data_IF_757024788628
#
_entry.id   IF_757024788628
#
_cell.length_a   1.000
_cell.length_b   1.000
_cell.length_c   1.000
_cell.angle_alpha   90.00
_cell.angle_beta   90.00
_cell.angle_gamma   90.00
#
_symmetry.space_group_name_H-M   'P 1'
#
loop_
_entity.id
_entity.type
_entity.pdbx_description
1 polymer ?
#
# COMPACT_ATOMS: atom_id res chain seq x y z
N UNK A 1 69.09 15.15 -9.00
CA UNK A 1 67.72 14.77 -8.60
C UNK A 1 67.41 13.63 -9.01
N UNK A 2 66.92 12.95 -8.79
CA UNK A 2 67.21 11.00 -9.06
C UNK A 2 65.69 10.69 -10.12
N UNK A 3 66.44 10.72 -11.51
CA UNK A 3 65.51 9.96 -12.22
C UNK A 3 63.77 9.04 -12.11
N UNK A 4 64.94 7.86 -11.07
CA UNK A 4 64.52 6.86 -10.57
C UNK A 4 63.05 7.94 -9.41
N UNK A 5 63.10 8.67 -8.48
CA UNK A 5 62.16 9.75 -8.07
C UNK A 5 61.15 9.98 -9.46
N UNK A 6 61.93 10.26 -9.57
CA UNK A 6 60.67 10.43 -10.77
C UNK A 6 59.83 9.79 -11.84
N UNK A 7 60.51 8.42 -11.75
CA UNK A 7 59.47 7.33 -12.42
C UNK A 7 58.98 7.05 -11.48
N UNK A 8 58.87 6.85 -10.39
CA UNK A 8 58.18 5.60 -9.31
C UNK A 8 57.07 7.16 -8.99
N UNK A 9 57.29 8.40 -9.15
CA UNK A 9 55.93 9.61 -9.24
C UNK A 9 54.73 9.20 -9.65
N UNK A 10 55.44 9.14 -11.46
CA UNK A 10 54.74 8.73 -12.40
C UNK A 10 54.27 7.18 -12.58
N UNK A 11 54.55 6.17 -12.26
CA UNK A 11 54.23 5.21 -12.04
C UNK A 11 52.75 5.20 -10.67
N UNK A 12 52.90 5.61 -9.40
CA UNK A 12 52.03 5.89 -8.51
C UNK A 12 50.58 7.01 -8.88
N UNK A 13 51.47 8.05 -9.79
CA UNK A 13 50.07 8.93 -10.18
C UNK A 13 49.15 8.30 -11.20
N UNK A 14 49.93 7.15 -12.16
CA UNK A 14 49.16 6.38 -13.39
C UNK A 14 48.05 5.43 -12.31
N UNK A 15 48.17 4.94 -11.41
CA UNK A 15 47.78 3.70 -10.54
C UNK A 15 46.60 4.41 -10.04
N UNK A 16 46.78 5.72 -9.11
CA UNK A 16 45.77 6.55 -8.68
C UNK A 16 44.80 7.00 -9.65
N UNK A 17 45.12 7.38 -10.86
CA UNK A 17 43.69 7.37 -11.99
C UNK A 17 42.90 6.23 -12.44
N UNK A 18 44.12 5.55 -12.35
CA UNK A 18 43.09 3.87 -12.68
C UNK A 18 42.22 3.28 -11.88
N UNK A 19 42.72 3.37 -10.31
CA UNK A 19 41.37 3.14 -9.67
C UNK A 19 40.05 4.21 -9.46
N UNK A 20 40.60 5.46 -10.05
CA UNK A 20 38.77 6.49 -9.42
C UNK A 20 38.65 6.07 -10.96
N UNK A 21 38.81 5.76 -12.17
CA UNK A 21 37.71 5.77 -13.09
C UNK A 21 37.06 4.50 -13.64
N UNK A 22 37.94 3.05 -12.37
CA UNK A 22 36.87 2.09 -12.50
C UNK A 22 35.26 2.49 -11.47
N UNK A 23 35.70 2.97 -10.84
CA UNK A 23 34.72 3.43 -9.57
C UNK A 23 33.44 3.82 -10.31
N UNK A 24 33.41 5.32 -11.12
CA UNK A 24 32.21 5.73 -11.70
C UNK A 24 31.45 4.98 -12.71
N UNK A 25 32.36 4.21 -13.61
CA UNK A 25 32.17 3.48 -14.80
C UNK A 25 31.23 1.90 -14.00
N UNK A 26 31.60 1.31 -13.11
CA UNK A 26 31.20 0.06 -11.98
C UNK A 26 29.90 1.29 -11.70
N UNK A 27 29.54 2.17 -11.02
CA UNK A 27 28.27 2.75 -10.53
C UNK A 27 27.50 3.04 -11.34
N UNK A 28 27.75 3.58 -12.43
CA UNK A 28 26.92 4.03 -14.10
C UNK A 28 26.44 2.34 -14.35
N UNK A 29 27.11 1.05 -14.46
CA UNK A 29 26.89 -0.35 -14.61
C UNK A 29 25.87 -1.06 -13.38
N UNK A 30 26.27 -0.52 -12.36
CA UNK A 30 25.09 -1.39 -11.43
C UNK A 30 24.03 -0.18 -11.10
N UNK A 31 23.92 1.18 -11.83
CA UNK A 31 22.67 1.67 -12.07
C UNK A 31 21.36 0.62 -12.66
N UNK A 32 20.62 -0.36 -11.81
CA UNK A 32 19.51 -1.16 -12.58
C UNK A 32 19.03 -0.22 -13.18
N UNK A 33 18.86 -0.73 -14.91
CA UNK A 33 17.91 -0.05 -15.62
C UNK A 33 17.12 -0.01 -15.48
N UNK A 34 16.27 -1.22 -14.65
CA UNK A 34 14.72 -1.12 -14.19
C UNK A 34 14.76 -0.63 -13.07
N UNK A 35 15.37 0.81 -11.95
CA UNK A 35 15.33 1.38 -11.33
C UNK A 35 14.32 2.20 -11.43
N UNK A 36 13.03 1.90 -10.73
CA UNK A 36 11.91 3.45 -11.18
C UNK A 36 12.18 4.34 -11.71
N UNK A 37 12.33 4.91 -12.76
CA UNK A 37 12.40 6.54 -13.03
C UNK A 37 10.94 6.64 -12.92
N UNK A 38 11.22 8.51 -11.93
CA UNK A 38 10.04 9.22 -11.46
C UNK A 38 9.17 9.20 -12.88
N UNK A 39 7.75 8.73 -12.47
CA UNK A 39 7.14 8.63 -13.64
C UNK A 39 5.76 9.91 -12.89
N UNK A 40 5.27 10.30 -13.47
CA UNK A 40 3.71 11.19 -13.66
C UNK A 40 2.60 10.30 -12.39
N UNK A 41 2.44 10.77 -11.51
CA UNK A 41 1.24 10.19 -10.91
C UNK A 41 0.12 9.21 -11.36
N UNK A 42 -0.17 10.12 -12.63
CA UNK A 42 -1.46 10.05 -13.25
C UNK A 42 -1.81 8.54 -14.31
N UNK A 43 0.23 8.25 -14.22
CA UNK A 43 0.37 6.72 -15.01
C UNK A 43 0.69 5.96 -13.75
N UNK A 44 0.82 6.00 -12.38
CA UNK A 44 0.84 5.18 -11.32
C UNK A 44 -0.83 4.81 -10.60
N UNK A 45 -1.22 5.96 -10.88
CA UNK A 45 -2.41 5.93 -9.88
C UNK A 45 -4.04 5.26 -10.50
N UNK A 46 -4.16 5.30 -11.65
CA UNK A 46 -4.59 3.93 -12.21
C UNK A 46 -4.76 2.37 -11.79
N UNK A 47 -3.28 2.18 -11.92
CA UNK A 47 -2.65 0.40 -11.35
C UNK A 47 -3.65 0.36 -9.97
N UNK A 48 -3.32 1.37 -8.99
CA UNK A 48 -4.12 1.09 -7.89
C UNK A 48 -5.33 1.30 -7.39
N UNK A 49 -6.07 2.09 -8.02
CA UNK A 49 -7.09 1.90 -8.11
C UNK A 49 -7.97 0.94 -8.90
N UNK A 50 -7.36 0.47 -9.72
CA UNK A 50 -7.34 -0.97 -11.01
C UNK A 50 -7.70 -2.11 -9.90
N UNK A 51 -6.72 -1.94 -8.68
CA UNK A 51 -6.14 -3.32 -7.99
C UNK A 51 -7.02 -3.58 -6.95
N UNK A 52 -7.50 -1.96 -6.48
CA UNK A 52 -8.44 -1.92 -5.40
C UNK A 52 -10.15 -2.37 -5.65
N UNK A 53 -10.68 -1.92 -7.13
CA UNK A 53 -11.55 -1.55 -7.63
C UNK A 53 -11.92 -2.78 -8.11
N UNK A 54 -11.34 -4.13 -8.19
CA UNK A 54 -11.73 -5.32 -8.72
C UNK A 54 -11.62 -4.95 -10.13
N UNK A 55 -11.71 -4.12 -10.82
CA UNK A 55 -12.06 -4.02 -12.23
C UNK A 55 -11.44 -4.96 -13.31
N UNK A 56 -10.25 -5.73 -12.63
CA UNK A 56 -9.83 -6.81 -13.40
C UNK A 56 -9.55 -7.84 -13.04
N UNK A 57 -10.87 -8.75 -13.54
CA UNK A 57 -11.27 -10.03 -12.77
C UNK A 57 -10.77 -10.59 -11.32
N UNK A 58 -9.51 -10.50 -10.78
CA UNK A 58 -8.83 -10.90 -9.57
C UNK A 58 -8.40 -10.42 -8.58
N UNK A 59 -8.48 -8.79 -9.29
CA UNK A 59 -7.91 -8.06 -8.70
C UNK A 59 -8.64 -7.65 -7.15
N UNK A 60 -9.80 -7.18 -7.20
CA UNK A 60 -10.74 -7.12 -6.31
C UNK A 60 -10.90 -8.20 -5.14
N UNK A 61 -10.09 -9.26 -5.17
CA UNK A 61 -10.34 -10.26 -4.33
C UNK A 61 -9.41 -10.16 -3.54
N UNK A 62 -8.23 -10.07 -4.20
CA UNK A 62 -6.84 -9.61 -3.07
C UNK A 62 -7.16 -8.58 -2.06
N UNK A 63 -8.39 -7.65 -1.78
CA UNK A 63 -9.02 -6.94 -1.09
C UNK A 63 -10.05 -8.14 -0.09
N UNK A 64 -10.07 -9.18 0.08
CA UNK A 64 -10.47 -9.95 0.66
C UNK A 64 -12.05 -10.58 0.50
N UNK A 65 -12.31 -10.57 -0.42
CA UNK A 65 -13.93 -10.45 -1.23
C UNK A 65 -13.65 -12.14 -1.68
N UNK A 66 -12.49 -12.62 -2.75
CA UNK A 66 -12.20 -13.23 -3.16
C UNK A 66 -11.17 -14.53 -2.81
N UNK A 67 -10.44 -14.33 -1.65
CA UNK A 67 -9.59 -14.64 -1.24
C UNK A 67 -9.97 -15.36 0.41
N UNK A 68 -9.40 -14.62 1.40
CA UNK A 68 -9.45 -13.59 2.55
C UNK A 68 -10.77 -13.88 3.17
N UNK A 69 -11.48 -13.17 2.85
CA UNK A 69 -13.23 -13.58 2.67
C UNK A 69 -13.95 -14.46 2.79
N UNK A 70 -13.78 -14.89 1.70
CA UNK A 70 -14.15 -16.32 1.18
C UNK A 70 -13.78 -17.71 2.67
N UNK A 71 -12.19 -17.12 2.72
CA UNK A 71 -11.57 -18.37 4.04
C UNK A 71 -12.45 -18.12 5.03
N UNK A 72 -12.54 -16.70 5.66
CA UNK A 72 -13.35 -16.19 6.88
C UNK A 72 -14.65 -16.60 6.79
N UNK A 73 -15.29 -16.15 6.23
CA UNK A 73 -16.97 -16.75 5.76
C UNK A 73 -17.10 -18.41 6.09
N UNK A 74 -15.80 -19.31 5.62
CA UNK A 74 -15.90 -20.45 6.13
C UNK A 74 -15.94 -21.07 7.24
N UNK A 75 -14.72 -20.62 7.91
CA UNK A 75 -14.44 -21.00 9.79
C UNK A 75 -15.48 -20.19 10.31
N UNK A 76 -16.30 -18.87 10.13
CA UNK A 76 -17.29 -19.28 11.05
C UNK A 76 -18.83 -19.46 9.80
N UNK A 77 -18.25 -20.35 9.58
CA UNK A 77 -19.70 -21.05 9.01
C UNK A 77 -20.92 -20.37 8.23
N UNK A 78 -20.69 -19.53 7.41
CA UNK A 78 -22.14 -18.58 6.95
C UNK A 78 -21.94 -19.09 5.55
N UNK A 79 -21.06 -19.86 5.18
CA UNK A 79 -21.04 -20.71 3.74
C UNK A 79 -19.87 -21.64 3.81
N UNK A 80 -20.64 -22.79 3.39
CA UNK A 80 -19.49 -24.35 3.19
C UNK A 80 -19.21 -24.03 1.63
N UNK A 81 -18.36 -24.94 1.49
CA UNK A 81 -17.50 -25.05 0.03
C UNK A 81 -18.35 -26.29 -0.51
N UNK A 82 -19.09 -26.29 -1.83
CA UNK A 82 -19.71 -26.78 -2.57
C UNK A 82 -19.12 -28.32 -2.91
N UNK A 83 -17.89 -28.07 -3.43
CA UNK A 83 -17.39 -29.17 -3.82
C UNK A 83 -17.61 -30.82 -2.97
N UNK A 84 -18.13 -32.03 -3.59
CA UNK A 84 -17.92 -33.17 -2.69
C UNK A 84 -16.09 -33.89 -2.90
N UNK A 85 -15.22 -33.03 -3.35
CA UNK A 85 -13.94 -33.74 -3.67
C UNK A 85 -13.16 -32.62 -2.57
N UNK A 86 -12.58 -34.03 -1.88
CA UNK A 86 -11.13 -33.79 -1.12
C UNK A 86 -10.12 -33.13 -1.41
N UNK A 87 -10.23 -32.84 -2.76
CA UNK A 87 -9.09 -32.38 -3.43
C UNK A 87 -8.59 -30.77 -3.94
N UNK A 88 -9.81 -30.16 -3.44
CA UNK A 88 -9.97 -28.56 -2.75
C UNK A 88 -8.71 -28.08 -1.67
N UNK A 89 -8.14 -27.46 -2.15
CA UNK A 89 -6.86 -26.74 -1.47
C UNK A 89 -7.49 -25.73 -0.32
N UNK A 90 -8.10 -26.61 1.14
CA UNK A 90 -8.60 -26.16 2.05
C UNK A 90 -9.87 -25.60 2.14
N UNK A 91 -10.58 -26.01 1.14
CA UNK A 91 -12.07 -26.19 1.03
C UNK A 91 -13.27 -26.42 1.94
N UNK A 92 -12.55 -27.80 2.49
CA UNK A 92 -13.73 -28.15 3.19
C UNK A 92 -12.88 -28.82 4.84
N UNK A 93 -12.16 -28.27 5.28
CA UNK A 93 -11.46 -28.56 6.65
C UNK A 93 -11.35 -26.80 7.55
N UNK A 94 -12.14 -26.81 8.48
CA UNK A 94 -12.30 -25.33 9.28
C UNK A 94 -10.86 -25.53 9.52
N UNK A 95 -10.43 -26.73 10.33
CA UNK A 95 -9.27 -26.59 11.45
C UNK A 95 -7.86 -26.25 10.44
N UNK A 96 -8.16 -26.22 9.04
CA UNK A 96 -6.68 -25.70 8.56
C UNK A 96 -6.49 -24.38 7.93
N UNK A 97 -6.40 -23.39 8.83
CA UNK A 97 -5.91 -22.11 8.55
C UNK A 97 -4.63 -22.07 7.92
N UNK A 98 -3.90 -22.99 7.41
CA UNK A 98 -2.28 -22.58 7.03
C UNK A 98 -2.80 -23.49 5.19
N UNK A 99 -4.04 -23.50 4.88
CA UNK A 99 -4.71 -23.83 3.59
C UNK A 99 -4.00 -25.27 3.59
N UNK A 100 -3.64 -25.82 2.37
CA UNK A 100 -3.30 -27.06 2.11
C UNK A 100 -1.69 -27.52 2.61
N UNK A 101 -1.93 -28.66 2.66
CA UNK A 101 -0.33 -29.54 2.95
C UNK A 101 0.63 -28.81 2.24
N UNK A 102 1.65 -28.34 2.65
CA UNK A 102 3.04 -27.44 2.00
C UNK A 102 2.46 -25.60 1.42
N UNK A 103 1.40 -25.61 1.43
CA UNK A 103 0.49 -23.91 1.15
C UNK A 103 1.24 -23.13 2.55
N UNK A 104 1.67 -22.21 2.27
CA UNK A 104 1.80 -20.54 3.19
C UNK A 104 0.41 -20.21 3.22
N UNK A 105 -0.19 -19.65 4.26
CA UNK A 105 -0.74 -18.02 3.96
C UNK A 105 -2.14 -18.26 3.06
N UNK A 106 -3.02 -18.72 3.48
CA UNK A 106 -4.31 -18.78 2.55
C UNK A 106 -4.93 -17.23 2.96
N UNK A 107 -4.38 -16.76 4.08
CA UNK A 107 -4.95 -15.30 4.92
C UNK A 107 -4.34 -14.44 4.12
N UNK A 108 -3.04 -14.40 3.71
CA UNK A 108 -1.83 -13.20 2.92
C UNK A 108 -2.27 -12.35 1.87
N UNK A 109 -3.48 -13.05 1.44
CA UNK A 109 -4.06 -11.52 -0.13
C UNK A 109 -3.96 -10.50 0.09
N UNK A 110 -4.81 -9.58 1.55
CA UNK A 110 -4.64 -8.32 1.78
C UNK A 110 -2.96 -7.58 2.43
N UNK A 111 -2.62 -8.82 3.06
CA UNK A 111 -1.08 -8.45 3.61
C UNK A 111 0.06 -8.42 2.13
N UNK A 112 -0.40 -9.38 1.35
CA UNK A 112 0.66 -9.26 0.05
C UNK A 112 -0.11 -7.68 -0.91
N UNK A 113 -1.09 -7.22 -1.00
CA UNK A 113 -1.94 -6.90 -1.98
C UNK A 113 -1.46 -5.29 -1.15
N UNK A 114 -1.31 -5.04 -0.12
CA UNK A 114 -0.51 -3.83 0.63
C UNK A 114 0.64 -3.93 0.82
N UNK A 115 1.39 -4.75 1.56
CA UNK A 115 2.85 -3.85 1.57
C UNK A 115 3.28 -4.73 0.37
N UNK A 116 2.90 -4.98 -0.36
CA UNK A 116 4.00 -6.07 -1.64
C UNK A 116 3.41 -5.32 -3.19
N UNK A 117 2.14 -5.05 -3.15
CA UNK A 117 1.38 -4.72 -4.46
C UNK A 117 1.20 -3.10 -4.30
N UNK A 118 0.97 -2.60 -3.26
CA UNK A 118 0.24 -1.34 -3.80
C UNK A 118 1.20 -0.16 -2.78
N UNK A 119 2.06 -0.71 -1.42
CA UNK A 119 2.19 0.62 -0.52
C UNK A 119 3.55 1.35 -1.08
N UNK A 120 4.15 0.86 -1.69
CA UNK A 120 5.51 1.48 -2.62
C UNK A 120 5.04 2.83 -3.39
N UNK A 121 3.87 2.11 -4.26
CA UNK A 121 3.02 2.95 -5.34
C UNK A 121 2.08 3.81 -4.74
N UNK A 122 1.64 3.76 -3.57
CA UNK A 122 1.03 4.78 -2.94
C UNK A 122 1.56 6.10 -2.61
N UNK A 123 3.07 5.57 -1.63
CA UNK A 123 4.28 6.04 -1.13
C UNK A 123 4.83 7.14 -2.58
N UNK A 124 4.53 6.78 -3.71
CA UNK A 124 4.99 7.42 -4.44
C UNK A 124 4.04 8.39 -5.13
N UNK A 125 3.22 8.20 -5.24
CA UNK A 125 1.93 9.35 -5.24
C UNK A 125 1.40 9.73 -4.18
N UNK A 126 1.63 9.88 -3.31
CA UNK A 126 1.54 10.57 -2.14
C UNK A 126 3.32 11.51 -1.85
N UNK A 127 4.10 11.00 -2.08
CA UNK A 127 5.11 11.77 -2.07
C UNK A 127 5.23 12.82 -3.68
N UNK A 128 4.96 12.61 -4.75
CA UNK A 128 5.29 12.96 -5.80
C UNK A 128 4.10 13.78 -6.18
N UNK A 129 2.89 13.44 -6.22
CA UNK A 129 1.67 14.12 -6.17
C UNK A 129 1.92 15.00 -5.20
N UNK A 130 2.61 15.13 -3.98
CA UNK A 130 2.51 16.28 -3.44
C UNK A 130 3.52 17.46 -3.76
N UNK A 131 5.09 16.99 -4.31
CA UNK A 131 5.62 17.84 -4.85
C UNK A 131 5.16 18.47 -6.53
N UNK A 132 4.22 17.89 -7.00
CA UNK A 132 3.62 18.01 -8.11
C UNK A 132 2.38 19.15 -7.63
N UNK A 133 1.64 18.95 -6.77
CA UNK A 133 0.67 19.89 -6.02
C UNK A 133 -0.62 19.61 -6.71
N UNK A 134 -0.45 17.74 -7.36
CA UNK A 134 -1.63 17.44 -7.47
C UNK A 134 -2.35 16.92 -5.90
N UNK A 135 -3.24 17.43 -5.43
CA UNK A 135 -3.89 16.87 -3.89
C UNK A 135 -4.81 16.03 -4.62
N UNK A 136 -5.57 16.11 -5.65
CA UNK A 136 -6.97 15.20 -6.11
C UNK A 136 -6.44 13.66 -5.52
N UNK A 137 -4.89 13.54 -6.60
CA UNK A 137 -4.31 12.50 -6.69
C UNK A 137 -3.62 11.85 -5.16
N UNK A 138 -2.91 13.31 -4.15
CA UNK A 138 -2.62 12.51 -2.91
C UNK A 138 -3.78 12.60 -2.28
N UNK A 139 -5.01 12.77 -2.19
CA UNK A 139 -5.88 12.54 -1.30
C UNK A 139 -6.82 11.26 -1.57
N UNK A 140 -6.45 10.64 -3.17
CA UNK A 140 -7.08 9.38 -3.39
C UNK A 140 -6.01 8.08 -2.93
N UNK A 141 -4.63 8.71 -2.92
CA UNK A 141 -4.14 7.66 -2.25
C UNK A 141 -3.84 7.66 -0.94
N UNK A 142 -4.17 8.53 -0.30
CA UNK A 142 -4.36 8.35 1.37
C UNK A 142 -5.47 7.90 1.76
N UNK A 143 -6.61 7.96 0.57
CA UNK A 143 -7.64 7.45 1.26
C UNK A 143 -7.76 5.53 0.85
N UNK A 144 -6.67 4.80 -0.10
CA UNK A 144 -7.05 4.01 -0.22
C UNK A 144 -5.97 3.32 0.71
N UNK A 145 -4.44 4.10 1.24
CA UNK A 145 -4.05 4.02 2.77
C UNK A 145 -4.70 4.01 3.86
N UNK A 146 -5.68 4.63 3.99
CA UNK A 146 -6.59 4.84 5.34
C UNK A 146 -7.56 3.22 5.39
N UNK A 147 -7.81 3.24 4.12
CA UNK A 147 -8.80 1.49 3.70
C UNK A 147 -7.62 0.43 4.36
N UNK A 148 -6.08 0.66 3.69
CA UNK A 148 -6.37 -0.65 3.85
C UNK A 148 -5.25 -0.81 5.62
N UNK A 149 -5.24 0.22 6.02
CA UNK A 149 -4.70 0.13 7.25
C UNK A 149 -6.17 -0.67 8.22
N UNK A 150 -7.04 0.05 7.87
CA UNK A 150 -8.46 -0.63 8.68
C UNK A 150 -8.41 -1.76 8.16
N UNK A 151 -8.30 -2.62 7.17
CA UNK A 151 -8.35 -3.68 7.09
C UNK A 151 -7.50 -4.70 7.16
N UNK A 152 -6.49 -4.39 7.68
CA UNK A 152 -5.01 -4.92 8.42
C UNK A 152 -5.27 -5.23 9.17
N UNK A 153 -5.73 -3.78 9.87
CA UNK A 153 -6.25 -4.25 12.21
C UNK A 153 -7.18 -5.15 12.16
N UNK A 154 -8.15 -4.74 11.01
CA UNK A 154 -9.36 -6.04 11.51
C UNK A 154 -8.99 -7.29 11.27
N UNK A 155 -8.29 -7.92 10.16
CA UNK A 155 -7.62 -9.36 10.20
C UNK A 155 -6.73 -9.96 11.00
N UNK A 156 -5.95 -8.89 10.84
CA UNK A 156 -4.55 -9.26 11.66
C UNK A 156 -4.46 -9.21 13.06
N UNK A 157 -4.92 -8.10 13.63
CA UNK A 157 -5.00 -7.87 15.22
C UNK A 157 -3.57 -7.32 15.06
N UNK A 158 -3.02 -7.33 16.40
CA UNK A 158 -1.66 -7.24 16.63
C UNK A 158 -0.43 -7.83 15.85
N UNK A 159 -1.13 -8.39 14.84
CA UNK A 159 0.32 -9.00 13.84
C UNK A 159 0.64 -8.02 12.56
N UNK A 160 0.63 -6.85 12.83
CA UNK A 160 0.61 -5.66 12.02
C UNK A 160 2.15 -4.90 12.01
N UNK A 161 2.45 -4.42 10.69
CA UNK A 161 4.10 -3.64 10.71
C UNK A 161 3.23 -2.43 10.30
N UNK A 162 3.61 -1.21 10.93
CA UNK A 162 3.34 0.24 10.79
C UNK A 162 4.45 0.94 10.76
N UNK A 163 5.06 0.78 11.97
CA UNK A 163 6.47 1.69 12.03
C UNK A 163 7.23 1.69 10.97
N UNK A 164 7.42 1.00 10.59
CA UNK A 164 8.77 0.00 9.57
C UNK A 164 7.89 -0.34 8.15
N UNK A 165 6.89 -0.52 8.27
CA UNK A 165 6.00 -0.18 6.78
C UNK A 165 6.59 0.49 5.79
N UNK A 166 6.79 -0.31 4.49
CA UNK A 166 7.37 0.01 3.38
C UNK A 166 8.84 0.36 3.18
N UNK A 167 9.63 0.81 4.62
CA UNK A 167 10.91 0.24 4.53
C UNK A 167 11.97 -0.59 4.03
N UNK A 168 12.49 -0.32 2.64
CA UNK A 168 13.17 -1.31 1.58
C UNK A 168 14.69 -1.61 2.17
N UNK A 169 15.04 -0.92 3.19
CA UNK A 169 16.67 -1.14 3.91
C UNK A 169 16.24 -1.96 4.93
N UNK A 170 15.19 -2.76 5.44
CA UNK A 170 14.86 -3.71 6.45
C UNK A 170 14.58 -4.98 5.85
N UNK A 171 14.94 -6.50 6.17
CA UNK A 171 15.11 -7.53 6.06
C UNK A 171 13.90 -8.38 7.05
N UNK A 172 13.73 -7.66 8.31
CA UNK A 172 12.97 -8.17 9.20
C UNK A 172 12.17 -7.03 10.03
N UNK A 173 10.99 -7.25 10.41
CA UNK A 173 10.10 -5.97 11.24
C UNK A 173 9.67 -6.29 12.23
N UNK A 174 9.70 -5.14 13.06
CA UNK A 174 8.63 -5.66 14.26
C UNK A 174 7.28 -5.25 14.18
N UNK A 175 6.64 -6.33 14.93
CA UNK A 175 5.14 -5.74 14.70
C UNK A 175 4.48 -4.93 15.56
N UNK A 176 3.52 -4.34 15.19
CA UNK A 176 3.10 -3.06 15.81
C UNK A 176 1.38 -3.52 16.35
N UNK A 177 1.10 -2.94 17.93
CA UNK A 177 -0.40 -2.89 18.12
C UNK A 177 -0.95 -2.71 17.09
N UNK A 178 -2.44 -3.40 17.26
CA UNK A 178 -3.39 -3.32 16.62
C UNK A 178 -4.14 -1.54 16.58
N UNK A 179 -4.34 -1.16 17.99
CA UNK A 179 -4.12 0.49 18.08
C UNK A 179 -3.57 1.44 16.81
N UNK A 180 -1.97 1.21 16.55
CA UNK A 180 -1.15 1.63 15.85
C UNK A 180 -1.84 1.86 14.98
N UNK A 181 -2.02 0.21 14.02
CA UNK A 181 -2.69 0.77 12.70
C UNK A 181 -4.48 1.87 12.48
N UNK A 182 -5.03 1.25 13.82
CA UNK A 182 -6.40 1.99 13.38
C UNK A 182 -6.13 3.56 13.53
N UNK A 183 -4.98 4.19 14.23
CA UNK A 183 -4.46 5.52 14.37
C UNK A 183 -3.99 6.13 13.11
N UNK A 184 -3.03 5.13 12.64
CA UNK A 184 -2.82 5.15 11.15
C UNK A 184 -3.82 5.38 10.33
N UNK A 185 -5.12 4.55 10.33
CA UNK A 185 -5.81 4.41 9.81
C UNK A 185 -6.96 6.03 9.47
N UNK A 186 -7.11 6.31 10.49
CA UNK A 186 -7.78 7.58 10.60
C UNK A 186 -6.53 9.04 10.53
N UNK A 187 -5.41 8.94 10.86
CA UNK A 187 -4.52 9.57 10.38
C UNK A 187 -4.49 9.99 9.27
N UNK A 188 -4.47 8.70 7.84
CA UNK A 188 -4.77 9.11 6.91
C UNK A 188 -5.81 9.47 6.16
N UNK A 189 -6.62 8.95 6.73
CA UNK A 189 -8.00 9.81 6.10
C UNK A 189 -8.18 10.84 6.73
N UNK A 190 -8.30 11.33 7.29
CA UNK A 190 -8.11 13.33 7.74
C UNK A 190 -7.22 13.58 6.96
N UNK A 191 -5.95 13.45 6.60
CA UNK A 191 -5.12 14.14 5.92
C UNK A 191 -6.06 13.67 3.91
N UNK A 192 -6.41 12.43 3.74
CA UNK A 192 -7.54 12.85 2.62
C UNK A 192 -8.08 13.43 2.41
N UNK A 193 -9.51 14.02 3.35
CA UNK A 193 -10.13 14.98 3.53
C UNK A 193 -9.91 16.29 3.00
N UNK A 194 -8.34 16.66 3.86
CA UNK A 194 -7.67 18.00 3.92
C UNK A 194 -7.14 18.19 2.52
N UNK A 195 -6.29 16.89 1.79
CA UNK A 195 -6.14 16.90 0.04
C UNK A 195 -7.66 17.25 -1.01
N UNK A 196 -8.61 16.09 -0.63
CA UNK A 196 -9.55 16.13 -1.60
C UNK A 196 -9.89 17.30 -0.97
N UNK A 197 -10.03 18.20 -0.70
CA UNK A 197 -10.67 19.57 -0.22
C UNK A 197 -10.02 20.40 -0.85
N UNK A 198 -8.52 20.62 -1.29
CA UNK A 198 -7.81 21.61 -2.15
C UNK A 198 -8.20 21.81 -3.41
N UNK A 199 -8.14 22.69 -3.75
CA UNK A 199 -8.87 23.67 -4.93
C UNK A 199 -7.91 24.34 -6.08
N UNK A 200 -6.37 24.12 -5.19
CA UNK A 200 -5.43 25.24 -5.80
C UNK A 200 -4.59 23.95 -6.68
N UNK A 201 -3.25 24.60 -6.90
CA UNK A 201 -1.89 23.82 -7.57
C UNK A 201 -2.03 23.59 -8.68
N UNK A 202 -2.23 21.68 -9.27
CA UNK A 202 -1.96 21.14 -10.66
C UNK A 202 -3.43 20.13 -10.23
N UNK A 203 -4.44 20.68 -9.53
CA UNK A 203 -5.45 20.24 -9.27
C UNK A 203 -6.66 19.73 -10.82
N UNK A 204 -6.80 19.24 -11.12
CA UNK A 204 -7.48 19.10 -13.05
C UNK A 204 -8.88 17.92 -12.34
N UNK A 205 -9.82 18.13 -12.38
CA UNK A 205 -10.91 17.28 -12.66
C UNK A 205 -10.69 16.14 -13.63
N UNK A 206 -10.73 16.64 -15.05
CA UNK A 206 -10.71 16.03 -16.14
C UNK A 206 -8.81 14.94 -16.05
N UNK A 207 -7.90 15.19 -15.69
CA UNK A 207 -6.53 14.42 -15.15
C UNK A 207 -7.12 13.53 -14.23
N UNK A 208 -8.04 13.72 -12.81
CA UNK A 208 -8.50 12.76 -12.08
C UNK A 208 -9.12 11.58 -12.47
N UNK A 209 -10.24 12.24 -13.59
CA UNK A 209 -11.10 11.20 -14.02
C UNK A 209 -10.69 10.03 -14.84
N UNK A 210 -9.19 10.09 -15.22
CA UNK A 210 -8.70 9.40 -16.22
C UNK A 210 -7.69 8.69 -15.51
N UNK A 211 -6.78 9.19 -14.10
CA UNK A 211 -6.39 8.29 -13.48
C UNK A 211 -7.26 7.48 -12.65
N UNK A 212 -8.57 7.97 -12.10
CA UNK A 212 -9.87 6.91 -11.34
C UNK A 212 -10.66 7.02 -12.54
N UNK A 213 -10.05 6.23 -13.62
CA UNK A 213 -11.12 6.11 -14.15
C UNK A 213 -12.03 4.68 -13.78
N UNK A 214 -11.51 3.61 -12.45
CA UNK A 214 -11.92 2.57 -12.63
C UNK A 214 -12.84 2.72 -11.17
N UNK A 215 -13.24 3.43 -10.40
CA UNK A 215 -13.58 3.87 -9.25
C UNK A 215 -14.87 4.99 -9.42
N UNK A 216 -14.30 6.37 -9.14
CA UNK A 216 -15.52 7.39 -9.18
C UNK A 216 -15.08 8.04 -10.20
N UNK A 217 -14.59 7.88 -11.10
CA UNK A 217 -13.93 9.35 -12.19
C UNK A 217 -13.55 10.08 -11.56
N UNK A 218 -12.99 10.61 -10.68
CA UNK A 218 -12.45 11.77 -10.72
C UNK A 218 -13.11 12.54 -10.05
N UNK A 219 -14.82 12.15 -9.09
CA UNK A 219 -15.35 12.60 -8.11
C UNK A 219 -14.75 12.50 -6.76
N UNK A 220 -14.67 13.61 -6.75
CA UNK A 220 -13.94 14.01 -4.65
C UNK A 220 -14.75 13.98 -4.10
N UNK A 221 -16.03 14.29 -4.47
CA UNK A 221 -17.27 14.25 -3.50
C UNK A 221 -17.27 12.45 -3.30
N UNK A 222 -17.43 11.52 -4.07
CA UNK A 222 -17.54 10.14 -3.71
C UNK A 222 -16.48 9.59 -3.00
N UNK A 223 -15.08 10.21 -3.46
CA UNK A 223 -13.99 10.18 -2.84
C UNK A 223 -13.95 10.56 -1.17
N UNK A 224 -14.49 11.47 -0.58
CA UNK A 224 -15.07 11.88 0.84
C UNK A 224 -15.65 11.73 1.14
N UNK A 225 -16.82 10.88 0.45
CA UNK A 225 -17.88 9.82 0.92
C UNK A 225 -17.04 8.47 1.08
N UNK A 226 -16.52 7.93 1.08
CA UNK A 226 -15.62 6.77 0.93
C UNK A 226 -14.49 7.19 2.25
N UNK A 227 -13.64 8.21 2.24
CA UNK A 227 -12.72 8.69 4.02
C UNK A 227 -14.18 8.40 4.79
N UNK A 228 -15.36 9.05 4.85
CA UNK A 228 -16.34 9.29 5.89
C UNK A 228 -16.50 7.68 6.43
N UNK A 229 -17.06 6.68 5.17
CA UNK A 229 -17.25 5.35 5.49
C UNK A 229 -16.22 4.73 5.81
N UNK A 230 -14.86 4.75 5.97
CA UNK A 230 -13.53 4.36 6.46
C UNK A 230 -13.57 4.69 7.80
N UNK A 231 -13.93 6.08 7.97
CA UNK A 231 -13.69 6.71 9.45
C UNK A 231 -15.16 6.01 10.71
N UNK A 232 -15.96 6.01 10.19
CA UNK A 232 -16.85 5.57 10.66
C UNK A 232 -17.00 3.80 10.92
N UNK A 233 -16.70 2.92 9.87
CA UNK A 233 -15.82 1.68 10.42
C UNK A 233 -14.99 1.68 11.60
N UNK A 234 -13.92 2.56 11.24
CA UNK A 234 -12.47 2.54 11.93
C UNK A 234 -13.02 3.01 13.23
N UNK A 235 -14.05 3.59 13.58
CA UNK A 235 -14.61 3.53 15.30
C UNK A 235 -15.70 2.57 15.43
N UNK A 236 -16.21 2.13 14.71
CA UNK A 236 -17.21 0.95 14.92
C UNK A 236 -16.49 -0.16 15.31
N UNK A 237 -15.50 -0.43 15.17
CA UNK A 237 -14.89 -1.45 15.00
C UNK A 237 -14.23 -2.14 16.61
N UNK A 238 -14.05 -0.56 17.37
CA UNK A 238 -13.51 -0.19 18.78
C UNK A 238 -15.04 -0.73 20.14
N UNK A 239 -15.95 -1.39 19.76
CA UNK A 239 -17.41 -1.56 20.14
C UNK A 239 -17.16 -1.79 21.58
N UNK A 240 -16.02 -2.50 21.68
CA UNK A 240 -16.49 -2.97 23.15
C UNK A 240 -14.73 -2.86 23.79
N UNK A 241 -14.07 -1.44 22.92
CA UNK A 241 -12.99 -0.35 23.89
C UNK A 241 -13.35 0.62 24.26
N UNK A 242 -12.57 0.94 25.66
CA UNK A 242 -12.27 2.60 25.85
C UNK A 242 -12.54 3.87 24.84
N UNK A 243 -11.96 3.55 23.70
CA UNK A 243 -12.32 4.33 22.46
C UNK A 243 -13.31 4.27 21.39
N UNK A 244 -14.31 3.30 21.78
CA UNK A 244 -15.50 3.62 21.48
C UNK A 244 -16.40 5.38 21.12
N UNK A 245 -16.56 5.46 20.00
CA UNK A 245 -17.69 6.76 20.04
C UNK A 245 -18.43 6.52 19.03
N UNK A 246 -19.26 6.35 19.65
CA UNK A 246 -20.99 6.56 19.27
C UNK A 246 -21.35 7.25 18.27
N UNK A 247 -20.98 9.03 18.67
CA UNK A 247 -21.04 10.34 18.22
C UNK A 247 -20.19 10.12 16.91
N UNK A 248 -19.11 9.83 17.02
CA UNK A 248 -18.67 9.44 15.80
C UNK A 248 -18.53 8.85 14.56
N UNK A 249 -19.10 7.27 15.17
CA UNK A 249 -19.86 6.38 14.24
C UNK A 249 -20.72 7.04 13.15
N UNK A 250 -22.18 7.68 13.94
CA UNK A 250 -23.31 8.70 13.57
C UNK A 250 -22.77 9.57 12.85
N UNK A 251 -21.97 10.11 13.56
CA UNK A 251 -21.28 11.46 12.50
C UNK A 251 -20.58 11.24 11.04
N UNK A 252 -19.96 10.13 11.46
CA UNK A 252 -19.24 9.75 9.65
C UNK A 252 -20.35 8.85 8.68
N UNK A 253 -21.31 8.13 9.21
CA UNK A 253 -21.90 7.32 8.80
C UNK A 253 -23.06 8.58 7.88
N UNK A 254 -23.51 9.99 8.59
CA UNK A 254 -23.99 10.91 7.99
C UNK A 254 -23.95 11.45 6.83
N UNK A 255 -21.95 11.45 6.96
CA UNK A 255 -21.54 12.13 5.80
C UNK A 255 -20.95 11.11 4.98
N UNK A 256 -21.18 9.91 5.13
CA UNK A 256 -20.72 8.80 4.06
C UNK A 256 -21.94 8.76 2.70
#
# INVERSE_FOLDING_TARGET
>A
MDSKFFKSLSLAASVICLVTSCSKKLDEAYQNPNAAVRQPVENIFPSLVGSFSGSASSAGSSYGNGGDGLLVGRYIQYWNNYTLTNTDNGGTQYDQMGGTIGGSDNLGSLWGAFYYGQGQNLNKVIQWGSEEQKWDYVGGALAIRAWGWLELANEYGDAIVVKQAFNTNLSQFAYDPQSLAYDSCRAAAYKALTYLGMTGGAVSQGNFAVGDAYFYKGDVNKWKKFVYGILARSFASLTNKAAYSADSVIKYCNLA
#
